data_IF_744214449336
#
_entry.id   IF_744214449336
#
_cell.length_a   1.000
_cell.length_b   1.000
_cell.length_c   1.000
_cell.angle_alpha   90.00
_cell.angle_beta   90.00
_cell.angle_gamma   90.00
#
_symmetry.space_group_name_H-M   'P 1'
#
loop_
_entity.id
_entity.type
_entity.pdbx_description
1 polymer ?
#
# COMPACT_ATOMS: atom_id res chain seq x y z
N UNK A 1 -4.27 -1.19 18.80
CA UNK A 1 -5.09 -1.56 17.26
C UNK A 1 -4.48 -2.81 16.91
N UNK A 2 -5.36 -3.76 16.87
CA UNK A 2 -4.93 -5.12 16.52
C UNK A 2 -5.12 -5.14 14.99
N UNK A 3 -3.32 -5.76 14.32
CA UNK A 3 -3.12 -6.10 13.71
C UNK A 3 -3.94 -7.14 12.39
N UNK A 4 -4.56 -8.03 13.47
CA UNK A 4 -5.43 -8.65 12.82
C UNK A 4 -6.56 -7.72 12.28
N UNK A 5 -6.93 -6.88 11.75
CA UNK A 5 -7.78 -6.10 11.07
C UNK A 5 -7.64 -5.73 9.98
N UNK A 6 -6.29 -5.89 9.38
CA UNK A 6 -5.84 -5.71 8.05
C UNK A 6 -6.83 -6.37 7.04
N UNK A 7 -6.93 -5.19 6.28
CA UNK A 7 -7.56 -5.43 5.24
C UNK A 7 -6.77 -5.26 3.55
N UNK A 8 -7.56 -5.52 2.40
CA UNK A 8 -6.48 -4.85 1.07
C UNK A 8 -7.42 -3.31 1.05
N UNK A 9 -6.48 -2.65 0.32
CA UNK A 9 -6.42 -0.60 0.15
C UNK A 9 -6.11 -0.76 1.47
N UNK A 10 -6.54 -1.02 2.83
CA UNK A 10 -5.49 -0.16 4.17
C UNK A 10 -3.74 0.17 3.88
N UNK A 11 -3.67 1.24 4.42
CA UNK A 11 -2.25 1.93 3.80
C UNK A 11 -1.14 1.44 4.82
N UNK A 12 -0.06 1.18 4.76
CA UNK A 12 0.87 1.11 5.47
C UNK A 12 2.51 2.22 5.52
N UNK A 13 3.02 2.89 6.58
CA UNK A 13 4.04 3.68 6.31
C UNK A 13 5.67 2.79 7.14
N UNK A 14 6.71 3.42 6.39
CA UNK A 14 7.90 2.75 7.37
C UNK A 14 8.39 3.87 7.87
N UNK A 15 9.76 4.43 8.41
CA UNK A 15 9.99 5.06 9.42
C UNK A 15 10.67 5.72 8.02
N UNK A 16 11.08 5.89 7.08
CA UNK A 16 11.77 6.61 5.94
C UNK A 16 10.82 7.52 5.14
N UNK A 17 9.41 7.46 5.85
CA UNK A 17 8.61 8.04 4.85
C UNK A 17 7.59 7.43 3.92
N UNK A 18 7.91 6.31 3.89
CA UNK A 18 7.38 5.57 2.51
C UNK A 18 5.91 5.19 2.79
N UNK A 19 5.17 5.69 1.82
CA UNK A 19 3.47 4.79 1.82
C UNK A 19 3.51 3.36 1.21
N UNK A 20 2.77 2.49 1.76
CA UNK A 20 2.56 1.03 1.06
C UNK A 20 0.76 1.13 1.20
N UNK A 21 0.44 0.35 0.14
CA UNK A 21 -0.61 0.32 -0.11
C UNK A 21 -1.24 -1.31 0.26
N UNK A 22 -1.91 -2.37 0.83
CA UNK A 22 -2.04 -3.49 0.85
C UNK A 22 -2.73 -4.14 0.05
N UNK A 23 -2.34 -4.94 -0.99
CA UNK A 23 -3.11 -5.52 -2.19
C UNK A 23 -3.70 -6.81 -2.17
N UNK A 24 -3.26 -7.57 -0.86
CA UNK A 24 -3.29 -9.02 -0.22
C UNK A 24 -3.79 -9.43 1.17
N UNK A 25 -3.79 -9.44 1.61
CA UNK A 25 -3.95 -10.19 3.06
C UNK A 25 -3.71 -11.91 3.13
N UNK A 26 -2.80 -12.49 3.25
CA UNK A 26 -3.00 -14.00 3.45
C UNK A 26 -2.99 -14.20 4.87
N UNK A 27 -4.01 -15.02 4.74
CA UNK A 27 -4.24 -15.81 6.33
C UNK A 27 -4.02 -17.07 6.65
N UNK A 28 -4.19 -17.27 7.87
CA UNK A 28 -3.76 -19.24 8.48
C UNK A 28 -4.73 -18.98 9.58
N UNK A 29 -6.02 -19.48 9.44
CA UNK A 29 -6.94 -19.45 9.65
C UNK A 29 -7.90 -17.90 10.01
N UNK A 30 -7.94 -17.40 11.23
CA UNK A 30 -8.24 -16.13 11.65
C UNK A 30 -7.35 -14.92 11.79
N UNK A 31 -5.64 -15.85 11.55
CA UNK A 31 -4.70 -14.90 11.98
C UNK A 31 -3.87 -14.44 10.58
N UNK A 32 -3.68 -12.91 10.48
CA UNK A 32 -2.75 -12.55 9.56
C UNK A 32 -1.53 -13.14 9.41
N UNK A 33 -1.18 -13.41 8.41
CA UNK A 33 0.35 -14.03 8.40
C UNK A 33 1.49 -13.09 7.43
N UNK A 34 0.86 -13.12 6.25
CA UNK A 34 1.46 -12.13 5.58
C UNK A 34 0.71 -10.88 4.60
N UNK A 35 0.81 -10.06 4.27
CA UNK A 35 0.51 -8.90 3.50
C UNK A 35 1.16 -8.91 1.75
N UNK A 36 1.19 -8.83 1.22
CA UNK A 36 1.32 -8.01 -0.38
C UNK A 36 1.26 -6.75 -0.65
N UNK A 37 2.29 -6.07 -0.88
CA UNK A 37 2.27 -4.33 -0.84
C UNK A 37 2.60 -3.69 -1.98
N UNK A 38 2.27 -2.46 -2.38
CA UNK A 38 2.65 -2.31 -3.10
C UNK A 38 3.07 -0.78 -2.77
N UNK A 39 3.97 -0.02 -3.35
CA UNK A 39 4.66 1.33 -2.86
C UNK A 39 3.76 2.27 -3.53
N UNK A 40 3.49 2.98 -2.66
CA UNK A 40 2.18 3.99 -3.73
C UNK A 40 2.18 5.58 -4.14
N UNK A 41 3.64 5.65 -4.06
CA UNK A 41 4.56 6.84 -4.66
C UNK A 41 4.54 5.99 -6.46
N UNK A 42 5.04 4.68 -6.48
CA UNK A 42 5.43 3.90 -7.74
C UNK A 42 3.92 3.79 -8.53
N UNK A 43 2.95 2.74 -7.80
CA UNK A 43 1.91 2.56 -8.13
C UNK A 43 1.23 4.01 -9.07
N UNK A 44 1.14 5.26 -8.27
CA UNK A 44 0.54 6.26 -8.99
C UNK A 44 0.99 6.74 -10.42
N UNK A 45 2.96 6.24 -10.13
CA UNK A 45 3.73 7.36 -10.92
C UNK A 45 3.60 6.14 -12.13
N UNK A 46 3.14 4.58 -12.40
CA UNK A 46 3.02 3.83 -12.76
C UNK A 46 1.37 3.90 -13.67
N UNK A 47 0.47 4.09 -12.63
CA UNK A 47 -0.94 4.81 -13.39
C UNK A 47 -0.77 6.12 -14.02
N UNK A 48 -0.02 6.65 -14.05
CA UNK A 48 -0.20 8.38 -14.36
C UNK A 48 0.59 8.14 -15.98
N UNK A 49 1.59 7.03 -15.84
CA UNK A 49 1.92 6.74 -17.27
C UNK A 49 1.15 5.98 -18.06
N UNK A 50 0.70 4.68 -17.45
CA UNK A 50 -0.26 3.99 -17.97
C UNK A 50 -1.65 4.32 -18.45
N UNK A 51 -2.11 5.78 -18.25
CA UNK A 51 -3.10 6.77 -18.65
C UNK A 51 -2.44 7.71 -19.81
N UNK A 52 -1.10 7.57 -20.21
CA UNK A 52 -0.61 8.32 -21.15
C UNK A 52 -0.19 9.54 -20.46
N UNK A 53 -0.22 9.79 -19.57
CA UNK A 53 -0.12 11.68 -18.88
C UNK A 53 1.16 11.65 -18.70
N UNK A 54 1.77 12.74 -18.59
CA UNK A 54 3.23 13.17 -18.64
C UNK A 54 3.37 13.29 -16.85
N UNK A 55 4.63 12.74 -16.50
CA UNK A 55 4.97 12.28 -15.11
C UNK A 55 5.24 13.90 -14.37
N UNK A 56 4.45 13.95 -13.79
CA UNK A 56 4.87 15.03 -12.72
C UNK A 56 5.03 14.71 -11.22
N UNK A 57 6.05 15.08 -10.88
CA UNK A 57 6.19 14.73 -8.91
C UNK A 57 4.76 14.84 -8.22
N UNK A 58 4.77 16.53 -8.68
CA UNK A 58 3.66 17.12 -7.32
C UNK A 58 2.16 16.23 -7.78
N UNK A 59 1.95 16.16 -9.23
CA UNK A 59 0.60 15.38 -9.52
C UNK A 59 0.73 13.85 -8.68
N UNK A 60 1.76 13.27 -8.78
CA UNK A 60 2.08 11.71 -8.14
C UNK A 60 1.66 12.19 -6.46
N UNK A 61 2.78 13.30 -6.38
CA UNK A 61 2.13 13.30 -4.41
C UNK A 61 1.31 13.60 -4.35
N UNK A 62 0.59 14.30 -5.20
CA UNK A 62 -0.86 14.59 -4.79
C UNK A 62 -1.72 13.56 -4.57
N UNK A 63 -2.16 13.13 -5.58
CA UNK A 63 -2.79 11.59 -6.15
C UNK A 63 -2.21 10.76 -4.72
N UNK A 64 -1.02 10.86 -4.04
CA UNK A 64 -0.65 10.06 -2.76
C UNK A 64 -1.32 10.05 -1.97
N UNK A 65 -1.25 11.64 -1.52
CA UNK A 65 -1.77 12.40 -0.43
C UNK A 65 -3.37 12.34 -0.61
N UNK A 66 -3.85 12.34 -1.22
CA UNK A 66 -5.27 12.82 -1.31
C UNK A 66 -5.74 10.85 -1.22
N UNK A 67 -5.25 9.82 -1.63
CA UNK A 67 -4.91 8.68 -1.23
C UNK A 67 -5.22 8.28 0.70
N UNK A 68 -4.23 8.76 0.94
CA UNK A 68 -3.97 8.51 2.51
C UNK A 68 -5.10 9.52 3.21
N UNK A 69 -5.77 10.44 2.93
CA UNK A 69 -6.44 11.64 3.10
C UNK A 69 -8.14 10.49 3.16
N UNK A 70 -8.03 9.77 2.53
CA UNK A 70 -9.30 9.18 1.79
C UNK A 70 -9.48 8.08 2.71
N UNK A 71 -8.28 7.20 3.17
CA UNK A 71 -8.29 6.14 4.48
C UNK A 71 -8.37 6.32 5.62
N UNK A 72 -8.02 8.13 5.85
CA UNK A 72 -8.11 8.79 7.38
C UNK A 72 -9.65 9.20 7.55
N UNK A 73 -10.33 9.59 6.30
CA UNK A 73 -11.50 10.18 6.31
C UNK A 73 -12.43 8.86 6.52
N UNK A 74 -12.42 7.64 5.91
CA UNK A 74 -13.09 6.63 6.17
C UNK A 74 -12.32 5.66 7.57
N UNK A 75 -11.60 6.63 8.37
CA UNK A 75 -11.82 6.28 9.81
C UNK A 75 -10.77 4.70 9.64
N UNK A 76 -9.94 4.31 8.49
CA UNK A 76 -8.99 3.72 8.78
C UNK A 76 -7.91 3.37 9.03
N UNK A 77 -7.21 2.60 10.07
CA UNK A 77 -5.43 2.69 10.52
C UNK A 77 -4.79 2.82 9.50
N UNK A 78 -3.74 3.75 9.55
CA UNK A 78 -2.42 3.58 8.73
C UNK A 78 -1.78 3.28 9.68
N UNK A 79 -0.69 1.94 9.38
CA UNK A 79 -0.21 0.67 10.19
C UNK A 79 1.16 1.31 9.80
N UNK A 80 1.55 1.32 11.06
CA UNK A 80 3.48 1.33 11.02
C UNK A 80 4.13 -0.17 10.52
N UNK A 81 4.89 -0.29 9.19
CA UNK A 81 5.25 -1.40 8.81
C UNK A 81 6.16 -2.32 10.07
N UNK A 82 6.79 -1.14 10.92
CA UNK A 82 8.20 -2.32 12.03
C UNK A 82 6.76 -2.62 12.64
N UNK A 83 5.71 -1.66 13.23
CA UNK A 83 4.83 -2.66 14.23
C UNK A 83 4.23 -4.25 13.49
N UNK A 84 4.26 -4.72 12.41
CA UNK A 84 3.90 -5.73 11.50
C UNK A 84 4.43 -6.74 11.77
N UNK A 85 6.02 -5.80 11.09
CA UNK A 85 7.11 -6.81 11.41
C UNK A 85 7.25 -7.73 12.84
N UNK A 86 7.29 -6.68 13.97
CA UNK A 86 7.48 -7.35 15.67
C UNK A 86 6.30 -8.54 15.68
N UNK A 87 4.64 -8.14 14.94
CA UNK A 87 3.46 -9.05 15.51
C UNK A 87 3.72 -10.46 14.74
N UNK A 88 4.91 -10.37 13.78
CA UNK A 88 5.10 -11.34 12.99
C UNK A 88 4.58 -11.77 11.63
N UNK A 89 3.92 -10.77 11.06
CA UNK A 89 3.03 -10.20 9.87
C UNK A 89 4.12 -10.61 8.38
N UNK A 90 4.79 -11.20 8.15
CA UNK A 90 5.60 -11.16 6.93
C UNK A 90 4.97 -9.76 5.71
N UNK A 91 5.86 -9.01 5.19
CA UNK A 91 5.79 -8.20 4.29
C UNK A 91 6.37 -8.66 3.06
N UNK A 92 5.23 -8.71 1.80
CA UNK A 92 6.10 -9.57 0.75
C UNK A 92 5.85 -8.06 -0.30
N UNK A 93 6.91 -6.87 -0.44
CA UNK A 93 6.87 -5.62 -1.52
C UNK A 93 6.74 -6.21 -2.75
N UNK A 94 5.81 -5.76 -3.94
CA UNK A 94 5.76 -6.30 -4.85
C UNK A 94 6.82 -5.73 -5.87
N UNK A 95 6.98 -6.49 -6.63
CA UNK A 95 8.94 -6.59 -7.82
C UNK A 95 8.04 -4.79 -8.18
N UNK A 96 8.08 -3.59 -8.18
CA UNK A 96 7.94 -2.31 -9.55
C UNK A 96 9.02 -2.75 -10.52
N UNK A 97 9.77 -3.43 -10.70
CA UNK A 97 10.31 -3.76 -12.25
C UNK A 97 9.82 -4.84 -13.25
N UNK A 98 8.46 -4.96 -12.69
CA UNK A 98 7.88 -5.92 -13.07
C UNK A 98 6.06 -5.23 -13.69
N UNK A 99 5.50 -5.34 -14.59
CA UNK A 99 4.33 -4.58 -15.30
C UNK A 99 3.42 -5.30 -14.09
N UNK A 100 2.42 -3.88 -13.59
CA UNK A 100 1.31 -4.68 -12.73
C UNK A 100 0.64 -5.66 -13.53
N UNK A 101 -0.08 -6.35 -13.39
CA UNK A 101 -0.44 -7.09 -14.11
C UNK A 101 -1.79 -6.76 -14.19
N UNK A 102 -2.80 -6.88 -15.50
CA UNK A 102 -4.29 -6.23 -15.89
C UNK A 102 -5.15 -6.62 -14.84
N UNK A 103 -5.17 -7.51 -14.19
CA UNK A 103 -6.16 -8.26 -13.10
C UNK A 103 -6.01 -7.07 -11.61
N UNK A 104 -5.40 -6.09 -11.88
CA UNK A 104 -5.27 -5.30 -10.51
C UNK A 104 -5.69 -3.74 -10.97
N UNK A 105 -6.05 -3.79 -12.55
CA UNK A 105 -6.39 -2.11 -12.89
C UNK A 105 -7.55 -1.91 -12.88
#
# INVERSE_FOLDING_TARGET
>A
MSMQQIKEQDILHDEYGNYYEVLAVQKDGDKVKALEVTNLFFKETFKTQAAGGEFSADSVLAAMNDRIAQVQQAERPIYALGDLLMNRIAIYAMDVTKPFSDSLA
#
